data_IF_721054883603
#
_entry.id   IF_721054883603
#
_cell.length_a   1.000
_cell.length_b   1.000
_cell.length_c   1.000
_cell.angle_alpha   90.00
_cell.angle_beta   90.00
_cell.angle_gamma   90.00
#
_symmetry.space_group_name_H-M   'P 1'
#
loop_
_entity.id
_entity.type
_entity.pdbx_description
1 polymer ?
#
# COMPACT_ATOMS: atom_id res chain seq x y z
N UNK A 1 -10.49 -12.19 -12.69
CA UNK A 1 -9.34 -11.64 -13.46
C UNK A 1 -9.40 -11.87 -14.67
N UNK A 2 -9.55 -11.43 -15.81
CA UNK A 2 -9.81 -11.67 -17.24
C UNK A 2 -9.11 -10.17 -18.06
N UNK A 3 -8.74 -9.20 -17.61
CA UNK A 3 -7.91 -8.47 -18.42
C UNK A 3 -6.54 -8.79 -18.04
N UNK A 4 -6.10 -9.27 -17.16
CA UNK A 4 -4.84 -9.81 -17.22
C UNK A 4 -4.46 -10.74 -17.81
N UNK A 5 -5.46 -11.89 -18.23
CA UNK A 5 -5.22 -12.63 -19.07
C UNK A 5 -5.17 -12.52 -20.54
N UNK A 6 -5.90 -11.43 -20.94
CA UNK A 6 -5.68 -10.78 -22.13
C UNK A 6 -4.89 -10.34 -22.52
N UNK A 7 -4.12 -9.17 -21.78
CA UNK A 7 -2.77 -8.78 -21.81
C UNK A 7 -1.29 -9.70 -22.13
N UNK A 8 -1.28 -10.90 -21.12
CA UNK A 8 -0.67 -11.84 -21.15
C UNK A 8 -0.82 -12.97 -22.30
N UNK A 9 -1.34 -13.09 -22.48
CA UNK A 9 -2.16 -14.35 -24.01
C UNK A 9 -1.51 -13.52 -25.06
N UNK A 10 -2.29 -12.15 -25.23
CA UNK A 10 -2.00 -11.07 -26.76
C UNK A 10 -0.32 -10.83 -26.75
N UNK A 11 0.58 -10.31 -25.50
CA UNK A 11 2.18 -10.51 -25.43
C UNK A 11 3.03 -11.59 -25.94
N UNK A 12 2.27 -13.01 -25.64
CA UNK A 12 2.44 -14.14 -25.64
C UNK A 12 2.71 -14.63 -27.09
N UNK A 13 1.50 -14.54 -27.52
CA UNK A 13 1.28 -14.99 -29.04
C UNK A 13 1.98 -14.20 -30.25
N UNK A 14 2.27 -12.99 -30.15
CA UNK A 14 2.98 -12.43 -31.12
C UNK A 14 4.61 -12.51 -30.64
N UNK A 15 5.16 -12.51 -29.67
CA UNK A 15 6.56 -13.13 -29.27
C UNK A 15 6.67 -14.39 -29.96
N UNK A 16 5.87 -15.10 -29.84
CA UNK A 16 6.00 -16.70 -30.47
C UNK A 16 5.95 -16.52 -31.98
N UNK A 17 5.40 -15.79 -32.78
CA UNK A 17 5.19 -15.71 -33.85
C UNK A 17 6.37 -14.53 -34.26
N UNK A 18 6.92 -14.05 -33.83
CA UNK A 18 7.92 -13.36 -33.95
C UNK A 18 9.02 -13.96 -34.28
N UNK A 19 9.41 -15.22 -33.30
CA UNK A 19 10.73 -15.52 -33.26
C UNK A 19 10.63 -17.12 -34.07
N UNK A 20 8.65 -17.36 -34.58
CA UNK A 20 8.52 -17.98 -35.57
C UNK A 20 9.08 -18.13 -36.96
N UNK A 21 8.35 -16.63 -37.27
CA UNK A 21 8.71 -16.36 -38.74
C UNK A 21 10.59 -15.83 -38.80
N UNK A 22 11.50 -15.73 -37.78
CA UNK A 22 12.62 -15.37 -37.69
C UNK A 22 13.44 -16.93 -38.00
N UNK A 23 12.44 -17.65 -37.27
CA UNK A 23 13.23 -19.24 -37.70
C UNK A 23 13.68 -19.44 -38.97
N UNK A 24 11.98 -19.48 -39.57
CA UNK A 24 11.78 -19.41 -40.66
C UNK A 24 13.15 -18.75 -41.94
N UNK A 25 13.11 -18.08 -41.69
CA UNK A 25 14.28 -17.10 -42.16
C UNK A 25 15.52 -17.83 -42.28
N UNK A 26 15.80 -18.59 -41.32
CA UNK A 26 17.57 -19.13 -41.37
C UNK A 26 17.54 -20.69 -41.38
N UNK A 27 16.48 -21.00 -41.09
CA UNK A 27 16.62 -22.93 -40.73
C UNK A 27 15.51 -23.39 -41.39
N UNK A 28 15.70 -24.06 -42.37
CA UNK A 28 15.04 -24.91 -43.68
C UNK A 28 14.66 -26.54 -43.40
N UNK A 29 15.21 -26.68 -42.36
CA UNK A 29 15.07 -28.28 -41.81
C UNK A 29 14.28 -28.58 -40.65
N UNK A 30 13.41 -29.22 -40.49
CA UNK A 30 12.61 -29.07 -39.04
C UNK A 30 13.35 -30.14 -37.88
N UNK A 31 14.54 -30.66 -38.22
CA UNK A 31 14.78 -31.10 -36.97
C UNK A 31 16.00 -30.25 -36.55
N UNK A 32 16.54 -29.41 -37.35
CA UNK A 32 17.53 -27.89 -36.70
C UNK A 32 16.28 -27.35 -35.96
N UNK A 33 15.40 -26.84 -36.28
CA UNK A 33 14.51 -26.00 -35.98
C UNK A 33 14.33 -26.99 -34.08
N UNK A 34 14.04 -28.04 -33.87
CA UNK A 34 13.60 -28.33 -32.89
C UNK A 34 14.73 -28.45 -32.09
N UNK A 35 16.11 -28.72 -32.37
CA UNK A 35 17.28 -28.79 -31.81
C UNK A 35 17.62 -27.37 -31.15
N UNK A 36 17.38 -26.53 -31.99
CA UNK A 36 17.59 -24.80 -31.73
C UNK A 36 16.39 -24.38 -30.43
N UNK A 37 15.16 -24.68 -30.90
CA UNK A 37 13.90 -24.14 -29.84
C UNK A 37 14.52 -25.17 -28.62
N UNK A 38 14.76 -26.40 -28.36
CA UNK A 38 15.74 -26.71 -27.35
C UNK A 38 16.86 -26.32 -26.70
N UNK A 39 17.89 -25.63 -27.56
CA UNK A 39 19.19 -24.85 -27.06
C UNK A 39 18.36 -23.33 -26.35
N UNK A 40 17.38 -22.91 -27.17
CA UNK A 40 17.32 -21.85 -26.55
C UNK A 40 15.93 -21.75 -25.07
N UNK A 41 15.44 -23.47 -25.36
CA UNK A 41 14.57 -23.27 -23.98
C UNK A 41 15.72 -23.61 -22.61
N UNK A 42 16.88 -24.34 -22.80
CA UNK A 42 17.69 -24.26 -22.11
C UNK A 42 18.54 -23.23 -21.53
N UNK A 43 18.51 -22.34 -22.41
CA UNK A 43 19.33 -20.89 -22.20
C UNK A 43 18.66 -19.76 -21.42
N UNK A 44 17.21 -19.88 -21.80
CA UNK A 44 15.75 -19.50 -21.32
C UNK A 44 15.93 -19.46 -19.64
N UNK A 45 15.99 -21.35 -19.49
CA UNK A 45 15.97 -21.66 -17.73
C UNK A 45 16.80 -21.12 -16.99
N UNK A 46 17.98 -21.35 -17.87
CA UNK A 46 19.26 -20.96 -17.28
C UNK A 46 19.36 -19.31 -17.02
N UNK A 47 18.86 -18.30 -17.34
CA UNK A 47 18.84 -16.98 -16.95
C UNK A 47 17.61 -17.03 -16.05
N UNK A 48 16.65 -17.31 -16.31
CA UNK A 48 15.57 -17.69 -15.12
C UNK A 48 16.15 -18.02 -13.93
N UNK A 49 16.96 -19.35 -13.87
CA UNK A 49 17.60 -19.52 -12.61
C UNK A 49 18.82 -18.40 -12.32
N UNK A 50 19.03 -17.47 -12.79
CA UNK A 50 20.15 -16.30 -12.60
C UNK A 50 19.73 -15.18 -11.99
N UNK A 51 18.13 -15.20 -12.84
CA UNK A 51 17.63 -13.45 -12.36
C UNK A 51 16.98 -13.96 -11.03
N UNK A 52 16.26 -15.01 -11.10
CA UNK A 52 15.40 -15.65 -9.61
C UNK A 52 16.82 -15.69 -8.34
N UNK A 53 17.93 -15.74 -8.81
CA UNK A 53 18.94 -15.88 -7.90
C UNK A 53 19.13 -14.69 -6.92
N UNK A 54 19.44 -13.61 -8.63
CA UNK A 54 19.46 -12.32 -8.12
C UNK A 54 18.48 -11.53 -7.60
N UNK A 55 17.17 -11.57 -7.98
CA UNK A 55 16.25 -11.16 -7.53
C UNK A 55 16.67 -11.83 -5.73
N UNK A 56 16.31 -12.64 -5.64
CA UNK A 56 16.16 -13.34 -4.27
C UNK A 56 17.41 -12.40 -2.58
N UNK A 57 18.65 -12.91 -3.91
CA UNK A 57 19.31 -11.71 -2.81
C UNK A 57 19.04 -10.19 -2.76
N UNK A 58 18.46 -9.60 -3.47
CA UNK A 58 17.97 -8.41 -3.93
C UNK A 58 16.87 -7.99 -2.92
N UNK A 59 15.98 -8.80 -2.60
CA UNK A 59 15.10 -9.08 -1.87
C UNK A 59 15.46 -9.29 -0.62
N UNK A 60 16.17 -9.80 -0.18
CA UNK A 60 17.14 -10.54 1.18
C UNK A 60 17.87 -9.09 1.59
N UNK A 61 18.42 -8.27 0.21
CA UNK A 61 19.22 -6.99 0.95
C UNK A 61 18.55 -5.80 0.97
N UNK A 62 17.24 -5.65 0.42
CA UNK A 62 16.13 -4.43 0.96
C UNK A 62 15.35 -4.98 2.09
N UNK A 63 15.55 -6.46 2.63
CA UNK A 63 14.41 -6.67 4.08
C UNK A 63 15.17 -6.30 5.17
N UNK A 64 16.58 -6.50 5.16
CA UNK A 64 17.75 -6.16 6.00
C UNK A 64 18.19 -5.24 6.53
N UNK A 65 17.43 -4.07 5.22
CA UNK A 65 17.96 -2.63 5.16
C UNK A 65 16.48 -2.11 6.16
N UNK A 66 15.55 -2.97 5.74
CA UNK A 66 13.91 -2.06 6.22
C UNK A 66 13.89 -2.79 7.72
N UNK A 67 14.58 -4.24 8.28
CA UNK A 67 14.87 -4.28 9.47
C UNK A 67 15.82 -3.58 10.02
N UNK A 68 16.69 -3.30 9.84
CA UNK A 68 17.53 -2.24 10.49
C UNK A 68 17.02 -1.13 10.27
N UNK A 69 16.27 -0.27 9.15
CA UNK A 69 15.59 1.13 9.31
C UNK A 69 14.29 1.08 10.92
N UNK A 70 13.53 -0.14 10.17
CA UNK A 70 12.81 -0.76 11.78
C UNK A 70 12.77 -0.77 12.85
N UNK A 71 14.15 -1.06 13.22
CA UNK A 71 14.93 -1.33 14.17
C UNK A 71 15.47 -0.10 15.09
N UNK A 72 15.85 1.26 13.96
CA UNK A 72 15.77 2.06 14.47
C UNK A 72 15.05 3.02 15.40
N UNK A 73 15.22 3.70 16.74
CA UNK A 73 14.56 3.63 18.15
C UNK A 73 13.80 4.68 18.24
N UNK A 74 13.91 6.04 17.22
CA UNK A 74 13.11 6.87 17.54
C UNK A 74 11.56 6.99 17.90
N UNK A 75 11.49 6.38 18.82
CA UNK A 75 9.76 6.61 19.71
C UNK A 75 9.09 7.73 19.10
N UNK A 76 9.85 8.79 19.02
CA UNK A 76 9.07 10.13 18.45
C UNK A 76 8.80 10.10 17.10
N UNK A 77 9.66 9.60 16.11
CA UNK A 77 9.39 9.53 14.77
C UNK A 77 8.05 8.54 14.65
N UNK A 78 8.46 7.50 15.51
CA UNK A 78 7.02 6.26 15.16
C UNK A 78 6.00 6.60 15.64
N UNK A 79 5.72 7.98 16.50
CA UNK A 79 4.01 8.51 17.15
C UNK A 79 4.10 9.92 16.04
N UNK A 80 4.97 10.42 15.49
CA UNK A 80 4.29 11.70 14.91
C UNK A 80 3.17 11.68 13.89
N UNK A 81 3.33 10.43 13.34
CA UNK A 81 1.88 10.59 12.33
C UNK A 81 0.27 10.55 13.47
N UNK A 82 0.46 9.92 14.01
CA UNK A 82 -0.77 10.19 15.65
C UNK A 82 -0.85 11.37 15.51
N UNK A 83 -0.01 12.27 16.16
CA UNK A 83 0.28 13.10 17.00
C UNK A 83 -0.38 14.83 15.93
N UNK A 84 -0.08 14.67 14.94
CA UNK A 84 -0.15 15.46 13.47
C UNK A 84 -2.11 15.50 13.98
N UNK A 85 -2.43 14.23 13.49
CA UNK A 85 -4.09 13.89 13.60
C UNK A 85 -4.51 14.22 14.63
N UNK A 86 -4.31 14.10 15.89
CA UNK A 86 -4.97 14.07 17.07
C UNK A 86 -5.32 15.62 17.16
N UNK A 87 -3.63 16.10 17.39
CA UNK A 87 -3.45 18.02 17.55
C UNK A 87 -4.35 18.52 16.52
N UNK A 88 -4.03 18.28 15.59
CA UNK A 88 -5.28 19.24 14.21
C UNK A 88 -6.59 18.60 14.86
N UNK A 89 -7.43 17.16 15.10
CA UNK A 89 -8.67 17.37 15.63
C UNK A 89 -8.56 17.58 16.77
N UNK A 90 -8.13 18.25 17.53
CA UNK A 90 -8.00 19.09 18.81
C UNK A 90 -8.40 20.49 18.60
N UNK A 91 -7.51 21.07 17.94
CA UNK A 91 -7.85 22.19 17.47
C UNK A 91 -9.14 22.65 16.68
N UNK A 92 -9.06 21.89 15.65
CA UNK A 92 -10.77 22.11 14.60
C UNK A 92 -11.36 21.84 15.68
N UNK A 93 -11.61 21.14 16.89
CA UNK A 93 -12.64 20.66 17.56
C UNK A 93 -13.07 21.91 18.82
N UNK A 94 -11.63 22.51 19.10
CA UNK A 94 -11.84 23.64 20.14
C UNK A 94 -12.51 25.25 19.25
N UNK A 95 -11.98 25.16 18.22
CA UNK A 95 -11.94 26.60 17.12
C UNK A 95 -13.61 26.19 16.55
N UNK A 96 -14.01 25.04 15.98
CA UNK A 96 -14.83 25.48 15.06
C UNK A 96 -16.19 24.47 15.78
N UNK A 97 -16.12 24.04 16.92
CA UNK A 97 -16.67 23.51 17.77
C UNK A 97 -17.40 24.06 19.65
N UNK A 98 -15.96 23.75 19.95
CA UNK A 98 -16.21 24.49 21.53
C UNK A 98 -16.33 25.90 21.45
N UNK A 99 -15.91 26.56 21.07
CA UNK A 99 -15.31 28.38 20.77
C UNK A 99 -17.12 28.47 20.54
N UNK A 100 -17.25 27.93 19.21
CA UNK A 100 -18.69 28.90 18.57
C UNK A 100 -19.74 28.55 19.65
N UNK A 101 -20.11 27.14 19.89
CA UNK A 101 -20.64 26.74 20.66
C UNK A 101 -21.23 27.53 21.91
N UNK A 102 -20.02 27.52 22.73
CA UNK A 102 -19.80 28.47 23.86
C UNK A 102 -20.13 29.62 23.60
N UNK A 103 -19.67 30.54 22.78
CA UNK A 103 -20.42 31.91 22.61
C UNK A 103 -21.46 31.86 22.58
N UNK A 104 -22.46 31.10 21.84
CA UNK A 104 -23.80 31.04 21.76
C UNK A 104 -24.38 30.24 23.08
N UNK A 105 -23.85 29.97 24.03
CA UNK A 105 -24.30 29.51 25.13
C UNK A 105 -24.43 30.53 25.89
N UNK A 106 -23.78 31.73 25.68
CA UNK A 106 -22.94 32.92 27.17
C UNK A 106 -23.82 33.74 26.11
N UNK A 107 -24.14 34.00 24.61
CA UNK A 107 -25.09 34.90 24.14
C UNK A 107 -26.45 34.82 24.77
N UNK A 108 -27.16 33.54 24.55
CA UNK A 108 -28.51 33.60 25.04
C UNK A 108 -28.51 33.38 26.44
N UNK A 109 -27.46 33.66 27.27
CA UNK A 109 -27.49 33.47 28.63
C UNK A 109 -27.27 34.98 29.03
N UNK A 110 -26.76 35.68 28.75
CA UNK A 110 -26.15 36.70 28.85
C UNK A 110 -27.19 38.33 28.14
N UNK A 111 -27.95 37.93 27.07
CA UNK A 111 -29.12 38.60 26.06
C UNK A 111 -27.74 39.92 25.45
N UNK A 112 -26.38 39.69 25.39
CA UNK A 112 -25.93 40.59 24.78
C UNK A 112 -24.91 40.13 23.80
N UNK A 113 -25.42 40.36 22.41
CA UNK A 113 -24.29 40.15 21.47
C UNK A 113 -23.43 40.55 21.16
N UNK A 114 -22.62 39.11 21.84
CA UNK A 114 -21.03 38.68 21.02
C UNK A 114 -20.81 38.53 19.48
N UNK A 115 -20.47 39.65 18.78
CA UNK A 115 -20.10 39.67 17.94
C UNK A 115 -18.46 38.61 17.66
N UNK A 116 -18.72 37.39 16.94
CA UNK A 116 -17.71 36.24 17.12
C UNK A 116 -17.51 36.43 15.39
N UNK A 117 -16.66 36.22 14.66
CA UNK A 117 -16.19 36.09 13.74
C UNK A 117 -15.31 34.79 13.59
N UNK A 118 -16.41 33.37 12.97
CA UNK A 118 -15.80 32.24 12.81
C UNK A 118 -14.35 32.32 11.98
N UNK A 119 -13.45 32.22 11.88
CA UNK A 119 -12.49 32.12 10.53
C UNK A 119 -12.90 30.63 10.25
N UNK A 120 -13.52 30.73 8.99
CA UNK A 120 -14.11 29.78 8.10
C UNK A 120 -12.55 29.23 7.35
N UNK A 121 -12.48 28.44 7.80
CA UNK A 121 -11.49 27.34 6.56
C UNK A 121 -11.43 27.19 5.35
N UNK A 122 -10.88 27.10 4.31
CA UNK A 122 -11.21 27.21 2.86
C UNK A 122 -11.57 25.69 2.54
N UNK A 123 -12.21 25.29 1.57
CA UNK A 123 -13.27 23.74 1.05
C UNK A 123 -11.52 22.98 0.87
N UNK A 124 -10.62 23.70 0.79
CA UNK A 124 -9.25 22.53 -0.05
C UNK A 124 -8.33 22.37 1.40
N UNK A 125 -8.89 22.82 2.63
CA UNK A 125 -8.31 22.76 3.77
C UNK A 125 -9.12 21.52 4.30
N UNK A 126 -9.99 21.10 3.97
CA UNK A 126 -11.35 19.89 4.46
C UNK A 126 -11.01 18.94 3.38
N UNK A 127 -10.65 19.01 2.38
CA UNK A 127 -10.36 17.95 1.50
C UNK A 127 -9.29 17.48 1.74
N UNK A 128 -8.25 18.20 1.97
CA UNK A 128 -6.79 18.24 1.89
C UNK A 128 -6.42 17.38 3.62
N UNK A 129 -7.19 17.88 4.44
CA UNK A 129 -7.56 17.08 5.95
C UNK A 129 -8.18 15.79 6.07
N UNK A 130 -8.99 15.46 4.91
CA UNK A 130 -9.81 14.83 5.08
C UNK A 130 -8.99 12.93 4.51
N UNK A 131 -8.37 13.28 3.72
CA UNK A 131 -7.63 13.27 2.74
C UNK A 131 -6.56 12.02 3.71
N UNK A 132 -5.44 13.23 4.60
CA UNK A 132 -4.70 12.61 5.83
C UNK A 132 -5.54 11.69 6.25
N UNK A 133 -6.42 12.22 6.93
CA UNK A 133 -7.41 11.60 8.11
C UNK A 133 -7.57 9.87 7.61
N UNK A 134 -8.01 9.82 6.43
CA UNK A 134 -8.55 8.46 5.62
C UNK A 134 -7.18 7.50 5.39
N UNK A 135 -6.12 8.46 4.91
CA UNK A 135 -4.72 7.83 4.64
C UNK A 135 -3.91 7.61 5.62
N UNK A 136 -4.29 7.77 6.85
CA UNK A 136 -3.94 7.29 8.24
C UNK A 136 -4.76 6.29 9.23
N UNK A 137 -5.98 6.82 8.43
CA UNK A 137 -6.98 5.53 9.38
C UNK A 137 -6.84 4.17 8.62
N UNK A 138 -6.32 4.36 6.83
CA UNK A 138 -6.03 3.00 6.20
C UNK A 138 -4.75 2.14 6.53
N UNK A 139 -3.77 2.95 6.93
CA UNK A 139 -2.27 2.60 7.55
C UNK A 139 -2.66 2.07 8.83
N UNK A 140 -3.08 2.95 10.18
CA UNK A 140 -3.31 2.11 10.95
C UNK A 140 -4.32 0.93 11.16
N UNK A 141 -4.93 1.26 10.17
CA UNK A 141 -6.41 -0.78 10.00
C UNK A 141 -4.90 -1.51 9.82
N UNK A 142 -4.18 -1.38 8.93
CA UNK A 142 -3.53 -1.76 8.08
C UNK A 142 -2.04 -3.03 8.88
N UNK A 143 -1.56 -1.48 9.64
CA UNK A 143 -0.45 -2.30 10.66
C UNK A 143 -0.94 -2.68 12.16
N UNK A 144 -2.61 -2.47 12.02
CA UNK A 144 -3.33 -3.40 12.92
C UNK A 144 -4.08 -5.06 12.78
N UNK A 145 -4.16 -4.85 11.50
CA UNK A 145 -4.39 -6.48 10.71
C UNK A 145 -3.51 -7.45 11.22
N UNK A 146 -3.91 -8.20 11.96
CA UNK A 146 -3.39 -9.75 12.50
C UNK A 146 -2.70 -8.87 13.95
N UNK A 147 -2.92 -7.99 14.59
CA UNK A 147 -2.81 -8.11 15.92
C UNK A 147 -4.38 -8.52 16.34
N UNK A 148 -4.69 -9.74 17.16
CA UNK A 148 -5.56 -10.21 18.02
C UNK A 148 -5.50 -9.68 19.49
N UNK A 149 -6.42 -8.74 19.59
CA UNK A 149 -6.59 -8.32 20.97
C UNK A 149 -7.50 -9.36 21.90
N UNK A 150 -7.10 -9.50 22.81
CA UNK A 150 -8.02 -10.50 23.94
C UNK A 150 -9.34 -10.65 23.32
N UNK A 151 -10.14 -9.72 23.54
CA UNK A 151 -11.88 -9.90 22.77
C UNK A 151 -11.70 -10.50 21.65
N UNK A 152 -11.28 -9.81 20.94
CA UNK A 152 -10.88 -11.06 19.66
C UNK A 152 -10.78 -12.54 19.20
N UNK A 153 -9.74 -12.96 20.42
CA UNK A 153 -9.16 -13.55 20.45
C UNK A 153 -10.07 -14.80 21.31
N UNK A 154 -10.78 -14.42 22.09
CA UNK A 154 -12.09 -15.00 22.56
C UNK A 154 -13.79 -14.60 22.25
N UNK A 155 -13.22 -14.44 21.02
CA UNK A 155 -15.02 -14.60 20.47
C UNK A 155 -14.17 -15.65 19.08
N UNK A 156 -13.67 -15.23 17.89
CA UNK A 156 -13.29 -15.94 17.21
C UNK A 156 -12.04 -17.52 17.71
N UNK A 157 -11.99 -17.51 18.91
CA UNK A 157 -11.47 -19.20 19.28
C UNK A 157 -9.98 -18.93 19.05
N UNK A 158 -9.05 -19.75 20.04
CA UNK A 158 -7.27 -19.52 19.81
C UNK A 158 -6.62 -20.02 19.24
N UNK A 159 -7.48 -20.74 18.25
CA UNK A 159 -6.61 -21.84 17.25
C UNK A 159 -5.71 -20.99 16.42
N UNK A 160 -4.59 -21.17 16.46
CA UNK A 160 -3.43 -20.54 14.99
C UNK A 160 -4.08 -20.95 13.69
N UNK A 161 -3.79 -20.43 13.00
CA UNK A 161 -4.53 -21.13 11.61
C UNK A 161 -3.03 -21.04 10.99
N UNK A 162 -2.44 -21.77 10.50
CA UNK A 162 -1.12 -22.56 10.41
C UNK A 162 -1.53 -21.81 8.27
N UNK A 163 -0.87 -21.16 8.22
CA UNK A 163 -0.85 -21.15 6.49
C UNK A 163 -0.87 -22.24 5.23
N UNK A 164 -0.30 -22.78 6.17
CA UNK A 164 -0.13 -24.46 5.53
C UNK A 164 -1.16 -25.51 5.97
N UNK A 165 -2.10 -25.25 6.95
CA UNK A 165 -3.31 -26.36 6.54
C UNK A 165 -4.77 -25.95 6.40
#
# INVERSE_FOLDING_TARGET
MKWLTDIFSGATGGFMDGVSNLIGKFVTTDKDKQAFILATEKLLQQRDAEIEQTIRAELEAKTRIIEAEMQQDDNYTKRARPTVVYFGLVVIAINHVLVPNLIQVISQVSETAVAYNTVNLPTEFWIAWGGICSAWVIGRSAEKRGNRTPVIQTITGTKPKSLFE
#
